data_IF_055034968381
#
_entry.id   IF_055034968381
#
_cell.length_a   1.000
_cell.length_b   1.000
_cell.length_c   1.000
_cell.angle_alpha   90.00
_cell.angle_beta   90.00
_cell.angle_gamma   90.00
#
_symmetry.space_group_name_H-M   'P 1'
#
loop_
_entity.id
_entity.type
_entity.pdbx_description
1 polymer ?
#
# COMPACT_ATOMS: atom_id res chain seq x y z
N UNK A 1 -5.67 -1.56 -14.20
CA UNK A 1 -5.82 -2.75 -12.87
C UNK A 1 -4.33 -3.82 -13.14
N UNK A 2 -4.32 -4.51 -13.86
CA UNK A 2 -3.01 -4.90 -14.77
C UNK A 2 -1.47 -4.11 -14.43
N UNK A 3 -1.29 -2.79 -15.22
CA UNK A 3 -0.30 -1.72 -14.99
C UNK A 3 0.15 -1.09 -13.55
N UNK A 4 -0.61 -1.51 -12.63
CA UNK A 4 -0.59 -1.08 -10.99
C UNK A 4 0.00 -2.69 -10.91
N UNK A 5 -0.67 -3.17 -10.79
CA UNK A 5 -0.07 -4.88 -10.23
C UNK A 5 1.71 -4.58 -10.55
N UNK A 6 2.52 -4.20 -11.58
CA UNK A 6 3.62 -4.63 -12.00
C UNK A 6 4.09 -3.32 -11.33
N UNK A 7 3.04 -2.20 -11.22
CA UNK A 7 4.09 -0.80 -10.96
C UNK A 7 4.22 -1.13 -9.18
N UNK A 8 3.94 -2.35 -8.62
CA UNK A 8 4.05 -2.58 -7.15
C UNK A 8 4.81 -3.95 -7.07
N UNK A 9 4.89 -4.40 -7.82
CA UNK A 9 5.56 -6.07 -7.50
C UNK A 9 6.63 -5.98 -9.13
N UNK A 10 7.89 -6.02 -8.38
CA UNK A 10 8.35 -6.02 -9.55
C UNK A 10 8.73 -7.32 -10.19
N UNK A 11 8.61 -7.43 -11.76
CA UNK A 11 8.48 -8.61 -12.33
C UNK A 11 9.27 -9.82 -12.79
N UNK A 12 10.39 -9.54 -11.38
CA UNK A 12 11.31 -10.23 -11.04
C UNK A 12 11.78 -11.06 -9.98
N UNK A 13 10.22 -10.81 -9.04
CA UNK A 13 9.32 -11.70 -8.50
C UNK A 13 8.97 -12.46 -8.33
N UNK A 14 8.22 -12.67 -9.95
CA UNK A 14 7.20 -13.74 -10.49
C UNK A 14 7.33 -14.13 -11.65
N UNK A 15 6.99 -15.17 -11.98
CA UNK A 15 6.76 -16.21 -13.26
C UNK A 15 5.44 -16.28 -13.67
N UNK A 16 4.30 -16.25 -12.47
CA UNK A 16 2.76 -16.73 -12.84
C UNK A 16 2.13 -15.20 -13.34
N UNK A 17 0.59 -15.51 -13.77
CA UNK A 17 -0.46 -14.42 -13.68
C UNK A 17 -1.02 -14.46 -12.80
N UNK A 18 -0.49 -13.31 -11.97
CA UNK A 18 -1.62 -12.58 -10.79
C UNK A 18 -2.80 -12.32 -10.86
N UNK A 19 -3.15 -12.42 -11.91
CA UNK A 19 -4.65 -12.07 -11.70
C UNK A 19 -5.47 -13.47 -11.89
N UNK A 20 -5.16 -14.67 -12.22
CA UNK A 20 -5.66 -15.83 -11.74
C UNK A 20 -5.43 -16.44 -10.36
N UNK A 21 -4.36 -15.85 -9.49
CA UNK A 21 -3.92 -16.55 -8.24
C UNK A 21 -3.93 -15.34 -7.67
N UNK A 22 -5.25 -15.58 -6.68
CA UNK A 22 -5.66 -14.77 -5.95
C UNK A 22 -5.87 -15.59 -4.63
N UNK A 23 -6.21 -14.75 -3.75
CA UNK A 23 -7.15 -15.05 -2.00
C UNK A 23 -7.23 -14.33 -1.46
N UNK A 24 -8.62 -14.21 -0.90
CA UNK A 24 -9.51 -13.28 0.00
C UNK A 24 -9.31 -13.34 1.22
N UNK A 25 -9.12 -12.34 1.66
CA UNK A 25 -8.85 -12.51 3.17
C UNK A 25 -9.73 -11.20 3.79
N UNK A 26 -10.44 -11.98 5.49
CA UNK A 26 -10.83 -10.84 6.11
C UNK A 26 -10.25 -9.51 6.02
N UNK A 27 -10.53 -8.51 6.27
CA UNK A 27 -10.25 -7.35 6.09
C UNK A 27 -11.16 -6.25 7.20
N UNK A 28 -12.20 -6.62 7.65
CA UNK A 28 -12.91 -5.55 8.19
C UNK A 28 -12.13 -5.02 9.49
N UNK A 29 -11.39 -5.25 10.51
CA UNK A 29 -10.89 -4.84 11.35
C UNK A 29 -9.82 -3.88 10.94
N UNK A 30 -9.55 -3.55 9.60
CA UNK A 30 -7.44 -2.64 9.42
C UNK A 30 -8.76 -1.64 9.10
N UNK A 31 -9.75 -1.36 8.79
CA UNK A 31 -10.67 -0.12 7.97
C UNK A 31 -9.78 0.09 6.72
N UNK A 32 -9.55 -0.44 6.05
CA UNK A 32 -9.03 -0.85 4.59
C UNK A 32 -10.49 -0.86 3.43
N UNK A 33 -11.65 -0.63 4.09
CA UNK A 33 -12.68 -0.20 2.88
C UNK A 33 -13.22 -1.46 2.68
N UNK A 34 -13.31 -2.42 3.46
CA UNK A 34 -14.01 -3.62 2.69
C UNK A 34 -13.77 -4.84 3.93
N UNK A 35 -14.85 -5.30 4.23
CA UNK A 35 -14.72 -6.80 4.85
C UNK A 35 -14.21 -7.72 4.86
N UNK A 36 -13.71 -7.64 3.06
CA UNK A 36 -12.87 -8.91 2.99
C UNK A 36 -11.59 -7.70 1.88
N UNK A 37 -10.41 -8.42 1.26
CA UNK A 37 -9.58 -8.00 0.21
C UNK A 37 -9.16 -9.00 -0.59
N UNK A 38 -9.41 -9.25 -1.78
CA UNK A 38 -8.76 -9.65 -2.44
C UNK A 38 -7.06 -9.66 -2.78
N UNK A 39 -6.53 -10.52 -2.30
CA UNK A 39 -4.62 -10.32 -2.63
C UNK A 39 -4.13 -11.42 -3.49
N UNK A 40 -3.54 -10.78 -4.48
CA UNK A 40 -3.09 -11.62 -6.01
C UNK A 40 -1.62 -11.64 -5.33
N UNK A 41 -1.26 -12.71 -5.65
CA UNK A 41 -0.12 -13.92 -5.43
C UNK A 41 0.40 -13.64 -6.43
N UNK A 42 2.31 -13.07 -6.29
CA UNK A 42 2.90 -13.51 -6.92
C UNK A 42 4.00 -14.31 -6.85
N UNK A 43 3.97 -15.26 -7.53
CA UNK A 43 4.50 -16.76 -7.28
C UNK A 43 6.10 -16.50 -8.60
N UNK A 44 7.17 -17.14 -7.95
CA UNK A 44 8.52 -17.93 -8.87
C UNK A 44 8.08 -19.21 -8.48
N UNK A 45 8.23 -20.06 -9.59
CA UNK A 45 9.02 -21.24 -9.56
C UNK A 45 8.05 -21.95 -8.42
N UNK A 46 6.62 -21.53 -8.61
CA UNK A 46 5.59 -22.10 -7.74
C UNK A 46 5.47 -21.63 -6.02
N UNK A 47 6.26 -20.34 -5.81
CA UNK A 47 6.28 -20.19 -4.64
C UNK A 47 6.44 -18.99 -4.29
N UNK A 48 5.61 -18.50 -3.35
CA UNK A 48 5.19 -16.96 -3.54
C UNK A 48 6.21 -16.10 -2.68
N UNK A 49 6.60 -15.18 -3.43
CA UNK A 49 7.66 -14.39 -3.60
C UNK A 49 7.44 -13.34 -2.37
N UNK A 50 6.11 -12.57 -3.35
CA UNK A 50 5.31 -10.88 -2.78
C UNK A 50 3.84 -11.51 -3.01
N UNK A 51 3.01 -10.23 -2.58
CA UNK A 51 1.46 -10.31 -2.42
C UNK A 51 1.46 -8.52 -2.66
N UNK A 52 -0.06 -8.47 -3.43
CA UNK A 52 -0.61 -7.59 -4.00
C UNK A 52 -2.11 -7.27 -3.42
N UNK A 53 -2.66 -6.03 -2.92
CA UNK A 53 -3.46 -5.70 -2.75
C UNK A 53 -4.38 -4.72 -2.60
N UNK A 54 -5.13 -4.51 -2.79
CA UNK A 54 -5.73 -2.78 -3.01
C UNK A 54 -6.62 -2.39 -1.40
N UNK A 55 -6.38 -0.96 -0.75
CA UNK A 55 -7.13 -0.64 0.20
C UNK A 55 -6.87 0.86 0.14
N UNK A 56 -7.57 1.09 1.11
CA UNK A 56 -8.10 2.90 1.18
C UNK A 56 -7.82 3.56 1.98
N UNK A 57 -7.76 4.94 1.88
CA UNK A 57 -7.72 5.87 3.25
C UNK A 57 -9.11 6.79 2.99
N UNK A 58 -9.89 6.03 3.81
CA UNK A 58 -11.43 6.53 3.40
C UNK A 58 -11.70 7.85 3.77
N UNK A 59 -10.82 8.44 4.56
CA UNK A 59 -10.94 10.12 4.97
C UNK A 59 -9.55 11.01 4.59
N UNK A 60 -9.58 10.64 2.82
CA UNK A 60 -9.07 11.79 2.47
C UNK A 60 -9.70 13.41 2.48
N UNK A 61 -8.74 14.37 2.03
CA UNK A 61 -9.50 15.62 2.45
C UNK A 61 -10.22 15.87 1.06
N UNK A 62 -10.74 15.41 0.11
CA UNK A 62 -11.94 15.46 -0.75
C UNK A 62 -12.50 14.24 -0.82
N UNK A 63 -12.18 13.33 -0.31
CA UNK A 63 -13.04 11.76 -0.09
C UNK A 63 -11.86 11.20 -0.17
N UNK A 64 -12.52 10.07 -0.02
CA UNK A 64 -11.35 8.23 -0.16
C UNK A 64 -10.19 8.33 -1.27
N UNK A 65 -8.84 7.78 -1.01
CA UNK A 65 -8.14 7.63 -2.01
C UNK A 65 -7.72 5.89 -1.88
N UNK A 66 -8.02 5.92 -3.08
CA UNK A 66 -7.80 4.09 -3.73
C UNK A 66 -6.41 3.84 -3.92
N UNK A 67 -5.93 2.78 -3.04
CA UNK A 67 -4.33 2.42 -3.58
C UNK A 67 -4.16 1.23 -3.50
N UNK A 68 -3.22 0.89 -4.23
CA UNK A 68 -2.21 -0.73 -4.07
C UNK A 68 -1.00 -0.14 -3.57
N UNK A 69 -0.84 -1.74 -2.97
CA UNK A 69 0.38 -2.04 -2.12
C UNK A 69 0.63 -3.49 -2.93
N UNK A 70 1.95 -3.55 -3.10
CA UNK A 70 3.30 -4.66 -3.32
C UNK A 70 3.67 -5.12 -1.97
N UNK A 71 3.64 -6.15 -1.24
CA UNK A 71 4.87 -6.60 -0.34
C UNK A 71 5.31 -7.65 -0.31
N UNK A 72 6.34 -8.03 0.04
CA UNK A 72 7.46 -9.29 -0.10
C UNK A 72 6.89 -10.07 0.83
N UNK A 73 7.52 -11.36 0.85
CA UNK A 73 7.53 -12.05 1.88
C UNK A 73 8.02 -11.68 3.16
N UNK A 74 9.09 -11.18 3.49
CA UNK A 74 9.48 -10.22 4.95
C UNK A 74 8.35 -9.19 5.42
N UNK A 75 7.56 -8.60 4.82
CA UNK A 75 6.95 -7.65 5.04
C UNK A 75 7.19 -5.86 4.91
N UNK A 76 8.50 -6.38 3.83
CA UNK A 76 8.80 -5.15 3.20
C UNK A 76 7.60 -4.26 1.97
N UNK A 77 6.98 -3.17 2.21
CA UNK A 77 6.69 -2.76 0.94
C UNK A 77 7.38 -2.67 -0.43
N UNK A 78 7.07 -3.03 -1.33
CA UNK A 78 7.93 -3.51 -2.36
C UNK A 78 7.69 -1.81 -3.37
N UNK A 79 6.11 -1.32 -3.28
CA UNK A 79 5.72 -0.05 -4.06
C UNK A 79 4.37 0.30 -3.02
N UNK A 80 3.99 1.67 -3.36
CA UNK A 80 2.62 1.40 -3.15
C UNK A 80 2.57 2.74 -4.78
N UNK A 81 0.94 2.47 -4.90
CA UNK A 81 0.33 3.50 -5.78
C UNK A 81 -1.14 3.95 -5.58
N UNK A 82 -1.12 5.07 -6.21
CA UNK A 82 -2.87 5.35 -6.43
C UNK A 82 -3.23 5.37 -6.99
N UNK A 83 -4.48 4.89 -7.29
CA UNK A 83 -5.50 4.35 -7.98
C UNK A 83 -6.40 5.24 -8.53
N UNK A 84 -7.10 6.07 -7.63
CA UNK A 84 -7.72 7.14 -7.96
C UNK A 84 -7.90 8.03 -6.42
N UNK A 85 -7.95 9.38 -6.80
CA UNK A 85 -8.71 10.44 -5.40
C UNK A 85 -9.34 11.43 -5.72
N UNK A 86 -9.57 12.34 -5.21
CA UNK A 86 -10.41 13.80 -5.42
C UNK A 86 -9.76 14.93 -4.49
N UNK A 87 -8.54 14.47 -4.51
CA UNK A 87 -7.68 15.65 -3.87
C UNK A 87 -7.32 16.54 -4.83
N UNK A 88 -7.45 18.01 -4.23
CA UNK A 88 -7.09 19.18 -5.01
C UNK A 88 -5.75 19.10 -5.81
N UNK A 89 -5.80 19.62 -7.21
CA UNK A 89 -4.77 19.20 -8.15
C UNK A 89 -4.13 20.58 -7.05
N UNK A 90 -2.24 20.30 -7.64
CA UNK A 90 -1.49 21.50 -6.95
C UNK A 90 -0.78 20.93 -5.81
N UNK A 91 -1.82 20.62 -4.79
CA UNK A 91 -1.65 20.57 -3.26
C UNK A 91 -1.36 19.23 -2.76
N UNK A 92 -2.78 18.55 -3.17
CA UNK A 92 -2.80 17.10 -2.52
C UNK A 92 -3.04 15.95 -3.76
N UNK A 93 -2.91 16.47 -4.79
CA UNK A 93 -2.51 15.04 -6.09
C UNK A 93 -0.93 15.04 -6.14
N UNK A 94 -0.29 15.62 -5.37
CA UNK A 94 1.26 15.16 -5.05
C UNK A 94 1.60 13.45 -4.90
N UNK A 95 0.65 12.92 -4.16
CA UNK A 95 0.62 11.53 -3.93
C UNK A 95 0.42 10.80 -5.24
N UNK A 96 -0.18 11.34 -6.48
CA UNK A 96 0.14 10.51 -7.65
C UNK A 96 1.75 10.63 -8.01
N UNK A 97 2.16 9.27 -8.08
CA UNK A 97 3.47 9.13 -8.92
C UNK A 97 4.11 10.09 -10.07
N UNK A 98 3.19 10.26 -10.94
CA UNK A 98 3.28 11.12 -12.27
C UNK A 98 3.45 12.61 -11.65
N UNK A 99 3.44 13.08 -10.33
CA UNK A 99 3.42 14.29 -10.18
C UNK A 99 4.83 14.36 -8.86
N UNK A 100 5.00 13.43 -8.27
CA UNK A 100 5.72 13.64 -7.23
C UNK A 100 6.19 11.94 -6.64
N UNK A 101 7.49 11.88 -6.51
CA UNK A 101 8.18 10.82 -5.73
C UNK A 101 7.38 10.38 -4.30
N UNK A 102 6.85 11.72 -3.90
CA UNK A 102 6.18 11.26 -2.27
C UNK A 102 5.95 9.82 -1.83
N UNK A 103 5.16 9.55 -3.16
CA UNK A 103 4.42 7.74 -2.86
C UNK A 103 5.43 6.67 -3.09
N UNK A 104 6.76 6.99 -3.64
CA UNK A 104 8.01 6.01 -3.99
C UNK A 104 8.32 6.10 -2.48
N UNK A 105 8.34 6.75 -1.62
CA UNK A 105 9.12 6.44 -0.20
C UNK A 105 8.60 5.95 0.56
N UNK A 106 7.71 4.94 0.39
CA UNK A 106 7.29 3.55 0.85
C UNK A 106 7.94 2.79 0.62
N UNK A 107 8.63 2.28 -0.23
CA UNK A 107 9.19 1.26 -0.76
C UNK A 107 10.07 0.81 0.51
N UNK A 108 10.75 -0.24 0.28
CA UNK A 108 11.74 -0.60 1.29
C UNK A 108 11.23 -0.26 2.97
N UNK A 109 10.05 -0.09 3.34
CA UNK A 109 9.76 0.37 4.69
C UNK A 109 9.21 -1.27 5.33
N UNK A 110 8.98 -1.50 6.60
CA UNK A 110 8.33 -2.13 7.12
C UNK A 110 7.76 -1.84 8.18
N UNK A 111 7.29 -3.01 9.08
CA UNK A 111 6.85 -3.11 10.56
C UNK A 111 7.59 -3.05 11.72
N UNK A 112 8.92 -4.03 10.98
CA UNK A 112 10.12 -4.17 11.70
C UNK A 112 11.21 -3.11 11.59
N UNK A 113 11.43 -2.44 10.37
CA UNK A 113 11.79 -0.96 10.47
C UNK A 113 11.57 0.21 10.77
N UNK A 114 10.44 0.22 10.73
CA UNK A 114 9.97 1.51 11.31
C UNK A 114 8.97 1.76 12.58
N UNK A 115 9.10 1.93 13.72
CA UNK A 115 8.21 2.09 15.12
C UNK A 115 7.08 2.87 14.24
N UNK A 116 5.75 2.17 15.40
CA UNK A 116 4.32 2.92 15.07
C UNK A 116 4.20 4.58 14.53
N UNK A 117 5.37 5.17 15.95
CA UNK A 117 4.60 6.48 15.65
C UNK A 117 5.51 7.47 14.61
N UNK A 118 6.66 6.68 13.80
CA UNK A 118 7.30 6.32 12.36
C UNK A 118 6.08 6.59 11.22
N UNK A 119 5.10 5.89 11.74
CA UNK A 119 4.09 5.94 10.34
C UNK A 119 2.95 7.04 10.57
N UNK A 120 3.99 8.37 10.90
CA UNK A 120 3.26 9.63 10.58
C UNK A 120 4.36 10.69 9.62
N UNK A 121 3.27 11.81 9.26
CA UNK A 121 4.50 12.83 8.54
C UNK A 121 5.16 13.34 9.62
N UNK A 122 6.29 14.28 8.91
CA UNK A 122 7.47 14.98 10.23
C UNK A 122 6.63 15.57 11.33
N UNK A 123 5.90 16.80 10.78
CA UNK A 123 5.59 17.55 11.78
C UNK A 123 4.17 17.03 12.87
N UNK A 124 4.35 15.58 12.38
CA UNK A 124 3.83 14.81 14.04
C UNK A 124 4.40 13.97 14.28
N UNK A 125 5.60 13.63 14.11
CA UNK A 125 6.85 13.34 14.33
C UNK A 125 7.44 11.60 13.69
N UNK A 126 6.36 11.88 12.43
CA UNK A 126 7.03 10.44 11.47
C UNK A 126 8.13 10.93 10.55
N UNK A 127 7.95 9.97 9.92
CA UNK A 127 9.33 10.40 8.67
C UNK A 127 8.73 10.54 7.32
N UNK A 128 7.53 10.91 6.90
CA UNK A 128 7.00 11.28 5.85
C UNK A 128 7.17 12.73 5.67
N UNK A 129 7.14 13.08 4.37
CA UNK A 129 7.17 14.61 4.61
C UNK A 129 5.48 15.39 4.17
N UNK A 130 5.26 16.15 4.85
CA UNK A 130 3.98 16.75 4.62
C UNK A 130 4.10 17.69 3.55
N UNK A 131 2.42 17.53 2.58
CA UNK A 131 2.70 18.92 1.61
C UNK A 131 1.98 20.47 2.51
N UNK A 132 2.71 21.19 1.66
CA UNK A 132 2.26 22.81 2.18
C UNK A 132 0.97 23.09 2.06
N UNK A 133 0.24 23.30 2.69
CA UNK A 133 -1.24 24.09 2.71
C UNK A 133 -2.17 22.25 2.64
N UNK A 134 -1.53 21.36 2.34
CA UNK A 134 -1.84 19.95 2.14
C UNK A 134 -1.49 18.73 3.18
N UNK A 135 -1.68 19.12 4.38
CA UNK A 135 -1.32 17.90 4.88
C UNK A 135 -2.21 16.44 5.89
N UNK A 136 -3.13 16.83 5.71
CA UNK A 136 -4.27 15.86 5.29
C UNK A 136 -4.17 14.83 4.65
N UNK A 137 -4.36 14.72 3.53
CA UNK A 137 -3.61 14.09 2.51
C UNK A 137 -2.50 12.82 2.47
N UNK A 138 -1.78 13.41 3.03
CA UNK A 138 -0.14 12.57 2.97
C UNK A 138 -0.13 12.15 4.44
N UNK A 139 -1.13 12.58 5.60
CA UNK A 139 -1.25 11.95 6.89
C UNK A 139 -2.01 10.34 6.86
N UNK A 140 -3.38 10.68 5.64
CA UNK A 140 -3.88 10.01 5.14
C UNK A 140 -3.93 8.78 4.48
N UNK A 141 -2.63 8.84 3.73
CA UNK A 141 -2.14 7.66 2.84
C UNK A 141 -0.80 6.93 3.63
N UNK A 142 -0.17 8.13 4.43
CA UNK A 142 0.64 7.19 5.43
C UNK A 142 -0.09 6.31 6.60
N UNK A 143 -0.97 6.75 6.96
CA UNK A 143 -2.02 5.82 7.93
C UNK A 143 -2.85 4.32 7.20
N UNK A 144 -3.44 4.84 6.38
CA UNK A 144 -3.69 3.57 5.69
C UNK A 144 -3.09 2.63 4.95
N UNK A 145 -1.71 3.32 4.39
CA UNK A 145 -0.32 1.98 4.08
C UNK A 145 0.14 1.42 5.28
N UNK A 146 0.12 2.11 6.67
CA UNK A 146 0.18 1.29 8.05
C UNK A 146 -0.60 0.00 8.13
N UNK A 147 -1.82 0.61 7.99
CA UNK A 147 -3.24 -0.02 8.03
C UNK A 147 -2.82 -1.33 6.95
N UNK A 148 -2.69 -1.32 5.74
CA UNK A 148 -2.32 -2.33 4.94
C UNK A 148 -1.09 -3.35 5.13
N UNK A 149 0.17 -2.68 5.95
CA UNK A 149 0.37 -3.50 6.58
C UNK A 149 0.70 -4.77 7.38
N UNK A 150 -0.27 -3.75 8.38
CA UNK A 150 -0.69 -4.69 9.77
C UNK A 150 -1.73 -6.05 9.10
N UNK A 151 -2.56 -5.56 7.97
CA UNK A 151 -3.22 -6.85 7.41
C UNK A 151 -2.71 -7.82 7.05
N UNK A 152 -1.11 -7.27 6.15
CA UNK A 152 -0.43 -8.06 5.66
C UNK A 152 0.14 -9.10 6.79
N UNK A 153 0.68 -8.36 7.91
CA UNK A 153 1.36 -8.98 9.26
C UNK A 153 0.47 -10.51 9.86
N UNK A 154 -1.14 -9.57 9.97
CA UNK A 154 -1.86 -10.51 10.52
C UNK A 154 -2.62 -11.86 9.67
N UNK A 155 -2.02 -11.97 8.40
CA UNK A 155 -2.49 -12.77 7.47
C UNK A 155 -1.06 -13.63 6.84
N UNK A 156 0.49 -13.06 7.12
CA UNK A 156 1.36 -13.36 7.21
C UNK A 156 1.67 -14.69 6.62
N UNK A 157 1.27 -15.35 7.73
CA UNK A 157 1.35 -16.93 7.20
C UNK A 157 0.42 -17.72 6.41
N UNK A 158 -0.90 -17.44 5.76
CA UNK A 158 -1.65 -17.80 5.17
C UNK A 158 -1.53 -16.89 3.48
N UNK A 159 -0.33 -15.99 3.22
CA UNK A 159 -0.29 -15.40 2.52
C UNK A 159 0.97 -15.68 1.66
N UNK A 160 1.62 -16.11 2.61
CA UNK A 160 3.16 -16.79 2.30
C UNK A 160 3.64 -18.08 1.78
N UNK A 161 2.30 -19.18 2.72
CA UNK A 161 2.45 -20.11 2.23
C UNK A 161 1.09 -20.65 2.50
N UNK A 162 0.64 -20.35 1.40
CA UNK A 162 -1.02 -20.71 0.98
C UNK A 162 -1.02 -22.23 0.67
#
# INVERSE_FOLDING_TARGET
MIKSLEEVVPAALHDNDMLQDTLTIPSADFNIGANETTVYLAKKSGKVTAVCFKFIAPDGYSGAINMIMGVDRDGNILGVRVLSHKETPGLGDKIEAAKSDWILNFTGRSLDNLTSAQWAVKKDGGVFDQFAGATITPRKSVQATYRGLQLFKAHQAQLINP
#
